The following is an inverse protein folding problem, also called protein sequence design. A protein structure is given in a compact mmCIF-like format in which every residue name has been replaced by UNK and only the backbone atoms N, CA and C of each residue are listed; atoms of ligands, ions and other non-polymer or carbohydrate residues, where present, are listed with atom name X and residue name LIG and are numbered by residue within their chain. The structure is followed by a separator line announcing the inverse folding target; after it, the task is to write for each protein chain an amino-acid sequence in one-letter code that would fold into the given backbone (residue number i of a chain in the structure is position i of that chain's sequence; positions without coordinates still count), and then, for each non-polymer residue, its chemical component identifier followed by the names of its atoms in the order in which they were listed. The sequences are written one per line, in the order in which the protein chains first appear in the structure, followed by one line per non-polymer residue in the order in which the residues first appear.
data_IF_814553849749
#
_entry.id   IF_814553849749
#
_cell.length_a   1.000
_cell.length_b   1.000
_cell.length_c   1.000
_cell.angle_alpha   90.00
_cell.angle_beta   90.00
_cell.angle_gamma   90.00
#
_symmetry.space_group_name_H-M   'P 1'
#
loop_
_entity.id
_entity.type
_entity.pdbx_description
1 polymer ?
#
# COMPACT_ATOMS: atom_id res chain seq x y z
N UNK A 1 15.46 13.48 19.85
CA UNK A 1 14.45 12.31 18.71
C UNK A 1 14.19 11.41 19.67
N UNK A 2 12.40 10.97 19.71
CA UNK A 2 12.00 10.38 20.67
C UNK A 2 12.20 9.00 19.40
N UNK A 3 11.90 7.81 20.40
CA UNK A 3 11.62 6.49 19.62
C UNK A 3 10.25 5.36 20.54
N UNK A 4 8.96 5.39 19.59
CA UNK A 4 7.64 4.86 20.46
C UNK A 4 7.99 2.86 19.82
N UNK A 5 7.70 2.73 20.72
CA UNK A 5 7.18 1.00 20.56
C UNK A 5 5.92 1.01 20.22
N UNK A 6 5.30 -0.39 19.77
CA UNK A 6 3.64 -0.41 19.02
C UNK A 6 2.34 -0.34 20.52
N UNK A 7 3.22 -0.83 21.35
CA UNK A 7 2.16 -0.22 22.56
C UNK A 7 2.01 0.86 23.30
N UNK A 8 3.06 1.82 22.80
CA UNK A 8 2.65 3.20 22.89
C UNK A 8 2.63 4.39 21.94
N UNK A 9 2.14 3.58 20.82
CA UNK A 9 2.30 4.52 19.47
C UNK A 9 1.13 5.40 19.10
N UNK A 10 0.17 5.83 20.10
CA UNK A 10 -1.22 6.46 20.44
C UNK A 10 -1.30 7.58 19.41
N UNK A 11 -0.13 8.46 20.55
CA UNK A 11 0.11 10.22 20.20
C UNK A 11 0.66 10.09 18.17
N UNK A 12 1.76 8.85 18.11
CA UNK A 12 2.21 8.62 16.90
C UNK A 12 1.01 8.67 15.75
N UNK A 13 0.45 7.86 15.84
CA UNK A 13 -0.95 6.99 15.49
C UNK A 13 -1.76 8.26 14.65
N UNK A 14 -2.30 9.18 16.01
CA UNK A 14 -2.97 10.43 15.56
C UNK A 14 -2.22 11.51 14.68
N UNK A 15 -0.99 11.58 14.94
CA UNK A 15 -0.70 12.62 13.98
C UNK A 15 -0.74 12.40 12.43
N UNK A 16 -0.83 10.49 12.53
CA UNK A 16 -0.68 9.84 10.78
C UNK A 16 -1.79 9.77 10.26
N UNK A 17 -2.73 10.09 11.73
CA UNK A 17 -4.38 10.23 10.58
C UNK A 17 -4.59 11.42 10.71
N UNK A 18 -3.67 12.47 11.20
CA UNK A 18 -4.22 13.83 10.74
C UNK A 18 -3.77 14.84 9.67
N UNK A 19 -2.72 14.24 9.42
CA UNK A 19 -1.65 15.04 8.55
C UNK A 19 -1.75 14.37 6.80
N UNK A 20 -1.65 15.44 6.18
CA UNK A 20 -2.51 15.25 4.55
C UNK A 20 -1.34 13.86 4.10
N UNK A 21 0.48 13.91 4.44
CA UNK A 21 1.22 12.58 4.19
C UNK A 21 0.30 12.07 4.70
N UNK A 22 -0.15 11.63 5.79
CA UNK A 22 -0.56 10.12 6.58
C UNK A 22 -0.85 9.13 5.46
N UNK A 23 -0.42 7.62 5.99
CA UNK A 23 -0.54 6.53 4.73
C UNK A 23 -0.85 5.43 5.80
N UNK A 24 -1.74 4.69 5.94
CA UNK A 24 -1.98 3.33 6.60
C UNK A 24 -0.68 2.44 6.57
N UNK A 25 0.28 2.19 6.26
CA UNK A 25 1.44 1.68 5.91
C UNK A 25 2.40 2.56 7.25
N UNK A 26 2.44 3.67 7.61
CA UNK A 26 3.27 4.52 8.14
C UNK A 26 2.45 3.89 10.28
N UNK A 27 1.04 3.68 10.17
CA UNK A 27 0.61 3.27 11.53
C UNK A 27 1.01 2.59 12.22
N UNK A 28 0.91 2.31 13.63
CA UNK A 28 1.12 1.06 14.49
C UNK A 28 0.03 -0.26 14.26
N UNK A 29 -0.86 0.32 13.65
CA UNK A 29 -1.86 -0.71 12.84
C UNK A 29 -0.90 -1.85 11.71
N UNK A 30 -0.17 -1.09 11.11
CA UNK A 30 0.52 -1.76 10.08
C UNK A 30 1.30 -2.55 10.69
N UNK A 31 1.68 -2.27 11.44
CA UNK A 31 3.09 -3.22 12.59
C UNK A 31 2.45 -4.41 13.28
N UNK A 32 1.11 -4.43 13.57
CA UNK A 32 -0.13 -5.30 13.91
C UNK A 32 0.35 -6.42 12.67
N UNK A 33 -0.40 -5.55 11.53
CA UNK A 33 -0.59 -6.60 10.44
C UNK A 33 0.46 -7.66 9.70
N UNK A 34 1.98 -7.20 10.02
CA UNK A 34 3.55 -7.50 9.75
C UNK A 34 3.97 -8.06 10.91
N UNK A 35 3.25 -8.73 11.55
CA UNK A 35 4.05 -10.02 12.47
C UNK A 35 5.22 -10.45 12.16
N UNK A 36 5.74 -10.75 11.27
CA UNK A 36 6.98 -10.75 11.40
C UNK A 36 8.53 -10.07 11.26
N UNK A 37 7.82 -8.62 10.93
CA UNK A 37 8.63 -7.51 11.60
C UNK A 37 8.94 -6.94 12.76
N UNK A 38 9.39 -6.49 13.36
CA UNK A 38 9.68 -5.64 14.24
C UNK A 38 9.08 -4.44 14.18
N UNK A 39 8.02 -3.32 14.76
CA UNK A 39 8.08 -2.14 14.34
C UNK A 39 8.58 -1.04 15.75
N UNK A 40 8.91 0.03 15.20
CA UNK A 40 9.46 1.21 15.76
C UNK A 40 9.07 2.40 14.94
N UNK A 41 8.49 2.89 16.05
CA UNK A 41 8.42 4.73 15.38
C UNK A 41 9.06 5.85 15.78
N UNK A 42 9.67 6.62 15.00
CA UNK A 42 10.54 8.07 15.73
C UNK A 42 9.66 8.78 15.33
N UNK A 43 9.79 10.45 16.28
CA UNK A 43 9.29 11.65 16.47
C UNK A 43 9.69 12.57 16.35
N UNK A 44 9.35 13.51 15.62
CA UNK A 44 10.46 14.56 15.57
C UNK A 44 9.31 16.04 16.64
N UNK A 45 9.58 16.53 17.20
CA UNK A 45 9.35 17.57 18.09
C UNK A 45 9.92 19.25 17.77
N UNK A 46 8.94 19.89 17.78
CA UNK A 46 9.50 21.67 17.74
C UNK A 46 9.94 21.98 19.46
N UNK A 47 10.54 22.86 19.49
CA UNK A 47 11.08 23.52 20.89
C UNK A 47 9.48 23.53 21.65
N UNK A 48 8.51 23.71 20.97
CA UNK A 48 7.01 23.65 22.03
C UNK A 48 7.12 22.22 22.35
N UNK A 49 7.63 20.86 21.90
CA UNK A 49 7.23 19.72 22.20
C UNK A 49 6.31 19.31 21.12
N UNK A 50 5.69 20.04 19.90
CA UNK A 50 4.66 19.88 19.13
C UNK A 50 4.80 18.68 18.20
N UNK A 51 4.60 17.82 17.55
CA UNK A 51 4.71 16.86 16.59
C UNK A 51 5.07 17.65 15.17
N UNK A 52 6.17 17.18 14.40
CA UNK A 52 6.69 17.95 13.61
C UNK A 52 6.99 17.04 12.26
N UNK A 53 6.92 15.45 12.93
CA UNK A 53 7.04 14.78 11.66
C UNK A 53 6.84 12.98 12.58
N UNK A 54 6.89 12.35 12.11
CA UNK A 54 7.12 11.17 12.22
C UNK A 54 7.31 10.19 11.45
N UNK A 55 8.13 9.15 11.67
CA UNK A 55 8.53 7.68 10.63
C UNK A 55 8.41 6.88 11.46
N UNK A 56 7.57 5.46 10.33
CA UNK A 56 7.60 4.42 11.28
C UNK A 56 8.15 3.24 10.27
N UNK A 57 8.94 2.37 11.13
CA UNK A 57 9.57 1.47 10.40
C UNK A 57 9.80 -0.30 10.86
N UNK A 58 9.78 -0.70 9.71
CA UNK A 58 9.71 -2.22 9.63
C UNK A 58 11.04 -3.10 9.78
N UNK A 59 11.52 -3.64 10.94
CA UNK A 59 12.78 -4.23 10.82
C UNK A 59 12.32 -5.44 10.86
N UNK A 60 13.50 -6.63 9.89
CA UNK A 60 13.33 -8.09 9.49
C UNK A 60 14.65 -8.54 9.36
N UNK A 61 14.75 -9.41 10.45
CA UNK A 61 15.75 -10.35 10.75
C UNK A 61 15.89 -11.10 9.39
N UNK A 62 17.04 -11.18 8.69
CA UNK A 62 17.48 -11.75 7.37
C UNK A 62 17.72 -13.42 7.71
N UNK A 63 16.88 -14.22 7.19
CA UNK A 63 17.16 -15.43 7.86
C UNK A 63 19.23 -16.12 7.46
N UNK A 64 19.50 -16.71 8.49
CA UNK A 64 20.77 -17.43 8.25
C UNK A 64 21.64 -16.31 8.57
N UNK A 65 21.56 -14.80 9.01
CA UNK A 65 22.68 -13.96 8.80
C UNK A 65 22.49 -13.49 9.98
N UNK A 66 23.42 -12.50 10.90
CA UNK A 66 23.51 -11.36 11.75
C UNK A 66 22.85 -10.32 11.21
N UNK A 67 22.75 -10.28 9.89
CA UNK A 67 21.95 -9.04 9.16
C UNK A 67 20.29 -8.92 8.99
N UNK A 68 19.97 -7.49 9.92
CA UNK A 68 18.64 -6.79 9.55
C UNK A 68 18.57 -6.30 8.36
N UNK A 69 16.71 -5.84 7.98
CA UNK A 69 16.93 -5.18 6.98
C UNK A 69 15.70 -4.16 7.74
N UNK A 70 16.01 -2.33 7.34
CA UNK A 70 15.27 -1.97 7.73
C UNK A 70 14.57 -1.50 6.34
N UNK A 71 13.15 -0.96 6.72
CA UNK A 71 11.71 -0.22 5.84
C UNK A 71 11.10 0.37 6.13
N UNK A 72 10.56 1.63 5.94
CA UNK A 72 9.89 2.78 5.95
C UNK A 72 8.85 3.11 4.92
N UNK A 73 7.78 1.65 4.93
CA UNK A 73 7.21 1.74 4.05
C UNK A 73 6.17 3.33 3.63
N UNK A 74 6.47 4.10 2.61
CA UNK A 74 5.57 5.23 2.25
C UNK A 74 6.21 6.58 3.73
N UNK A 75 6.69 6.48 4.12
CA UNK A 75 7.50 7.10 5.47
C UNK A 75 8.87 8.19 4.90
N UNK A 76 8.73 8.93 5.50
CA UNK A 76 8.57 9.46 6.55
C UNK A 76 7.34 10.41 6.25
N UNK A 77 6.27 11.22 7.21
CA UNK A 77 5.21 11.73 7.42
C UNK A 77 5.26 12.88 8.16
N UNK A 78 5.47 13.82 7.38
CA UNK A 78 5.56 15.31 7.78
C UNK A 78 5.51 15.74 6.46
N UNK A 79 5.83 17.29 6.76
CA UNK A 79 6.21 18.33 5.09
C UNK A 79 7.59 17.83 4.98
N UNK A 80 7.44 17.61 3.79
CA UNK A 80 8.73 16.97 2.96
C UNK A 80 9.42 18.08 2.63
N UNK A 81 9.18 19.74 2.67
CA UNK A 81 9.35 20.82 1.98
C UNK A 81 10.68 21.39 3.67
N UNK A 82 10.49 20.40 4.64
CA UNK A 82 11.46 20.86 5.82
C UNK A 82 11.75 19.61 6.23
N UNK A 83 13.14 20.49 5.41
CA UNK A 83 14.76 19.62 5.01
C UNK A 83 15.13 19.58 6.49
N UNK A 84 14.79 20.10 7.64
CA UNK A 84 15.71 19.58 8.98
C UNK A 84 14.49 18.07 9.70
N UNK A 85 13.16 18.26 9.21
CA UNK A 85 12.89 17.74 10.32
C UNK A 85 13.21 16.52 9.50
N UNK A 86 13.04 16.30 8.23
CA UNK A 86 13.27 14.88 7.50
C UNK A 86 14.86 13.99 7.69
N UNK A 87 15.54 15.49 7.66
CA UNK A 87 16.93 15.13 8.31
C UNK A 87 17.24 14.45 9.45
N UNK A 88 15.92 15.23 10.61
CA UNK A 88 16.08 14.25 11.93
C UNK A 88 15.55 12.87 11.84
N UNK A 89 14.26 12.73 11.44
CA UNK A 89 13.81 11.35 11.44
C UNK A 89 14.59 10.32 10.49
N UNK A 90 14.85 10.82 9.42
CA UNK A 90 15.69 9.43 8.84
C UNK A 90 17.66 9.48 8.80
N UNK A 91 18.09 10.07 9.79
CA UNK A 91 19.14 10.29 10.69
C UNK A 91 18.95 9.39 11.97
N UNK A 92 18.01 9.15 12.76
CA UNK A 92 17.60 9.02 13.83
C UNK A 92 17.15 6.88 13.71
N UNK A 93 16.47 7.04 12.61
CA UNK A 93 16.30 6.01 12.34
C UNK A 93 17.10 4.63 11.43
N UNK A 94 18.15 6.35 11.02
CA UNK A 94 19.50 5.00 10.71
C UNK A 94 20.65 5.05 11.72
N UNK A 95 20.09 5.77 12.59
CA UNK A 95 21.64 5.33 13.83
C UNK A 95 20.80 4.12 14.80
N UNK A 96 19.46 4.03 14.70
CA UNK A 96 19.32 2.99 15.63
C UNK A 96 19.44 1.62 14.97
N UNK A 97 18.82 2.19 13.48
CA UNK A 97 19.57 0.63 12.43
C UNK A 97 21.32 0.03 12.96
N UNK A 98 22.03 1.04 12.79
CA UNK A 98 23.20 0.74 12.67
C UNK A 98 23.70 -0.09 14.21
N UNK A 99 22.93 0.53 15.06
CA UNK A 99 22.79 0.11 16.33
C UNK A 99 22.67 -1.15 16.73
N UNK A 100 21.05 -2.05 16.02
CA UNK A 100 20.47 -2.89 15.99
C UNK A 100 20.69 -3.83 14.58
N UNK A 101 22.41 -4.05 14.06
CA UNK A 101 23.02 -4.25 12.90
C UNK A 101 22.16 -4.49 11.62
N UNK A 102 21.30 -3.19 11.42
CA UNK A 102 20.94 -3.37 10.01
C UNK A 102 21.56 -3.38 8.80
N UNK A 103 21.41 -3.86 8.07
CA UNK A 103 22.70 -2.88 6.92
C UNK A 103 21.93 -2.40 6.16
N UNK A 104 20.93 -2.13 5.95
CA UNK A 104 20.02 -1.24 5.16
C UNK A 104 19.14 -0.44 5.41
N UNK A 105 18.22 0.85 5.35
CA UNK A 105 17.59 1.46 5.57
C UNK A 105 16.50 1.72 4.02
N UNK A 106 16.13 0.91 4.22
CA UNK A 106 14.93 1.45 2.77
C UNK A 106 13.68 2.58 2.86
N UNK A 107 13.78 3.27 1.93
CA UNK A 107 12.22 3.83 1.95
C UNK A 107 11.70 4.38 0.47
N UNK A 108 10.58 3.84 0.69
CA UNK A 108 9.81 4.54 -0.84
C UNK A 108 8.38 5.54 -0.72
N UNK A 109 8.72 6.76 0.13
CA UNK A 109 7.93 7.37 0.38
C UNK A 109 7.09 8.45 -0.56
N UNK A 110 5.85 8.13 0.25
CA UNK A 110 4.83 8.93 -0.93
C UNK A 110 5.16 10.22 -1.22
N UNK A 111 5.70 10.14 -2.24
CA UNK A 111 6.02 11.57 -2.93
C UNK A 111 6.16 11.66 -4.81
N UNK A 112 5.74 12.10 -5.62
CA UNK A 112 6.42 12.11 -6.52
C UNK A 112 7.38 12.53 -7.47
N UNK A 113 7.72 11.58 -8.23
CA UNK A 113 9.13 11.77 -8.79
C UNK A 113 9.54 13.06 -9.56
N UNK A 114 8.71 14.23 -9.30
CA UNK A 114 8.77 15.16 -10.45
C UNK A 114 9.50 16.77 -8.38
N UNK A 115 9.23 15.71 -7.23
CA UNK A 115 9.35 16.13 -6.06
C UNK A 115 11.26 15.72 -6.19
N UNK A 116 11.87 17.41 -7.10
CA UNK A 116 13.73 17.27 -6.98
C UNK A 116 14.53 17.47 -5.82
N UNK A 117 13.14 18.54 -4.80
CA UNK A 117 14.31 18.84 -3.83
C UNK A 117 14.00 17.74 -2.67
N UNK A 118 13.12 17.32 -2.32
CA UNK A 118 13.20 15.73 -1.85
C UNK A 118 13.85 14.71 -2.28
N UNK A 119 13.61 14.39 -3.42
CA UNK A 119 14.93 13.74 -4.34
C UNK A 119 16.75 14.34 -3.85
N UNK A 120 17.05 15.10 -4.40
CA UNK A 120 18.59 16.09 -3.57
C UNK A 120 18.85 15.56 -2.56
N UNK A 121 17.81 15.96 -1.53
CA UNK A 121 17.97 16.02 0.11
C UNK A 121 18.27 14.69 0.35
N UNK A 122 17.76 13.50 -0.20
CA UNK A 122 17.78 12.35 0.28
C UNK A 122 19.14 11.68 -0.42
N UNK A 123 19.57 12.12 -1.70
CA UNK A 123 20.73 12.02 -2.40
C UNK A 123 21.75 12.62 -1.12
N UNK A 124 22.17 13.93 -0.79
CA UNK A 124 22.47 14.61 0.00
C UNK A 124 22.73 13.55 1.18
N UNK A 125 22.05 12.80 2.03
CA UNK A 125 22.18 12.26 2.92
C UNK A 125 22.92 10.67 2.69
N UNK A 126 22.72 10.59 1.37
CA UNK A 126 23.24 9.19 1.10
C UNK A 126 22.87 8.05 0.33
N UNK A 127 20.95 8.47 0.42
CA UNK A 127 20.56 7.10 -0.35
C UNK A 127 20.73 7.02 -1.63
N UNK A 128 20.68 6.09 -2.10
CA UNK A 128 20.52 5.61 -3.33
C UNK A 128 19.71 5.21 -4.15
N UNK A 129 19.14 5.71 -5.17
CA UNK A 129 17.36 5.09 -6.04
C UNK A 129 18.18 4.04 -6.64
N UNK A 130 17.46 3.16 -6.84
CA UNK A 130 17.48 1.75 -7.75
C UNK A 130 16.85 2.37 -8.75
N UNK A 131 17.44 1.72 -9.96
CA UNK A 131 17.26 1.99 -11.38
C UNK A 131 15.98 0.83 -11.43
N UNK A 132 14.37 1.06 -11.69
CA UNK A 132 13.77 -0.19 -12.02
C UNK A 132 13.00 -0.09 -13.55
N UNK A 133 13.21 -1.42 -14.07
CA UNK A 133 12.23 -1.17 -15.10
C UNK A 133 10.93 -1.02 -15.18
N UNK A 134 10.08 -1.19 -15.65
CA UNK A 134 8.10 -0.82 -15.97
C UNK A 134 7.76 -1.78 -15.23
N UNK A 135 7.87 -2.57 -14.07
CA UNK A 135 7.62 -3.52 -13.83
C UNK A 135 7.08 -3.76 -11.95
N UNK A 136 6.99 -5.00 -11.80
CA UNK A 136 6.57 -5.09 -10.42
C UNK A 136 7.82 -5.69 -9.62
N UNK A 137 9.03 -4.86 -9.72
CA UNK A 137 10.22 -5.28 -9.02
C UNK A 137 10.22 -4.40 -8.19
N UNK A 138 9.47 -3.29 -7.48
CA UNK A 138 9.43 -2.88 -6.48
C UNK A 138 8.39 -3.35 -5.40
N UNK A 139 9.12 -2.99 -3.97
CA UNK A 139 8.51 -3.70 -2.92
C UNK A 139 6.81 -3.05 -2.85
N UNK A 140 6.89 -1.52 -3.19
CA UNK A 140 5.49 -0.91 -3.51
C UNK A 140 5.38 -0.47 -5.02
N UNK A 141 4.26 -1.09 -5.30
CA UNK A 141 4.02 -0.10 -6.64
C UNK A 141 4.66 1.64 -6.85
N UNK A 142 5.29 2.25 -7.67
CA UNK A 142 5.90 3.13 -8.12
C UNK A 142 4.73 4.09 -8.98
N UNK A 143 3.73 3.29 -9.74
CA UNK A 143 2.27 4.39 -10.44
C UNK A 143 1.31 4.01 -9.72
N UNK A 144 0.80 4.58 -9.37
CA UNK A 144 -0.35 5.05 -8.33
C UNK A 144 -1.47 5.94 -8.79
N UNK A 145 -2.78 5.10 -8.95
CA UNK A 145 -3.92 6.06 -9.51
C UNK A 145 -4.86 6.49 -7.64
N UNK A 146 -4.93 8.04 -7.86
CA UNK A 146 -5.75 8.12 -6.85
C UNK A 146 -6.62 9.30 -7.40
N UNK A 147 -7.65 8.93 -7.17
CA UNK A 147 -8.88 9.65 -7.36
C UNK A 147 -9.68 10.70 -6.32
N UNK A 148 -9.80 11.82 -6.27
CA UNK A 148 -9.71 13.05 -5.72
C UNK A 148 -11.29 13.04 -6.02
N UNK A 149 -12.03 12.74 -4.72
CA UNK A 149 -13.38 12.88 -3.94
C UNK A 149 -13.93 14.07 -2.65
N UNK A 150 -12.59 14.67 -2.51
CA UNK A 150 -12.35 15.77 -1.63
C UNK A 150 -13.73 16.80 -1.80
N UNK A 151 -14.91 17.16 -0.85
CA UNK A 151 -15.75 18.03 -1.21
C UNK A 151 -16.99 17.72 -1.99
N UNK A 152 -16.57 16.00 -2.71
CA UNK A 152 -17.61 16.51 -3.64
C UNK A 152 -18.96 15.66 -3.62
N UNK A 153 -19.63 15.46 -4.15
CA UNK A 153 -21.05 14.92 -3.93
C UNK A 153 -20.58 13.48 -4.48
N UNK A 154 -21.38 12.40 -4.84
CA UNK A 154 -21.39 10.74 -5.02
C UNK A 154 -21.70 11.22 -7.15
N UNK A 155 -22.47 12.37 -7.14
CA UNK A 155 -23.38 12.60 -8.40
C UNK A 155 -21.89 13.52 -9.46
N UNK A 156 -21.61 14.20 -8.57
CA UNK A 156 -19.91 14.56 -9.26
C UNK A 156 -18.85 13.64 -9.57
N UNK A 157 -18.85 12.94 -8.73
CA UNK A 157 -17.80 11.71 -8.77
C UNK A 157 -18.30 11.00 -9.97
N UNK A 158 -19.10 10.65 -10.07
CA UNK A 158 -19.41 9.33 -11.06
C UNK A 158 -19.41 9.86 -12.21
N UNK A 159 -19.78 11.50 -12.38
CA UNK A 159 -19.87 12.11 -13.49
C UNK A 159 -18.54 12.18 -14.22
N UNK A 160 -17.59 11.98 -13.19
CA UNK A 160 -15.95 12.64 -13.47
C UNK A 160 -15.39 10.71 -14.36
N UNK A 161 -15.78 9.94 -13.90
CA UNK A 161 -16.18 8.95 -14.64
C UNK A 161 -16.18 8.32 -15.92
N UNK A 162 -15.02 7.70 -17.07
CA UNK A 162 -15.87 7.24 -18.67
C UNK A 162 -17.05 6.49 -18.50
N UNK A 163 -17.54 7.08 -19.78
CA UNK A 163 -19.29 6.63 -19.91
C UNK A 163 -19.40 5.19 -19.83
N UNK A 164 -18.10 4.24 -20.42
CA UNK A 164 -18.17 2.92 -20.22
C UNK A 164 -18.17 2.72 -18.55
N UNK A 165 -17.05 3.45 -17.68
CA UNK A 165 -17.56 2.64 -16.08
C UNK A 165 -18.73 3.07 -15.37
N UNK A 166 -19.55 4.46 -15.81
CA UNK A 166 -20.61 4.48 -15.40
C UNK A 166 -21.75 3.62 -16.12
N UNK A 167 -21.93 2.98 -17.36
CA UNK A 167 -22.54 2.50 -17.76
C UNK A 167 -22.61 1.16 -17.29
N UNK A 168 -21.97 0.53 -17.11
CA UNK A 168 -21.10 -0.72 -16.30
C UNK A 168 -21.39 -0.83 -15.16
N UNK A 169 -21.63 0.52 -13.98
CA UNK A 169 -22.08 0.60 -13.06
C UNK A 169 -23.02 0.33 -12.67
N UNK A 170 -23.66 1.10 -13.23
CA UNK A 170 -25.42 1.31 -13.28
C UNK A 170 -26.19 -0.33 -14.26
N UNK A 171 -25.16 -0.59 -14.69
CA UNK A 171 -25.82 -2.22 -15.23
C UNK A 171 -25.38 -3.15 -14.22
N UNK A 172 -24.67 -3.35 -13.55
CA UNK A 172 -24.50 -4.29 -12.16
C UNK A 172 -25.97 -4.29 -11.29
N UNK A 173 -26.06 -2.30 -10.77
CA UNK A 173 -27.15 -2.46 -10.19
C UNK A 173 -29.05 -2.71 -10.74
N UNK A 174 -28.93 -2.56 -11.70
CA UNK A 174 -29.97 -2.58 -12.31
C UNK A 174 -30.02 -4.52 -12.81
N UNK A 175 -29.16 -4.67 -12.78
CA UNK A 175 -28.94 -6.32 -13.44
C UNK A 175 -28.98 -7.33 -11.85
N UNK A 176 -29.23 -6.51 -10.30
CA UNK A 176 -29.94 -7.09 -9.00
C UNK A 176 -28.56 -7.38 -8.37
N UNK A 177 -27.20 -7.05 -8.90
CA UNK A 177 -25.81 -7.60 -7.93
C UNK A 177 -25.93 -6.72 -6.17
N UNK A 178 -26.11 -7.00 -5.80
CA UNK A 178 -26.43 -6.65 -4.10
C UNK A 178 -24.73 -6.60 -3.55
N UNK A 179 -24.75 -5.47 -2.87
CA UNK A 179 -23.73 -5.46 -2.34
C UNK A 179 -23.65 -5.82 -0.68
N UNK A 180 -22.57 -6.08 -0.13
CA UNK A 180 -23.30 -6.59 1.68
C UNK A 180 -21.35 -6.01 2.25
N UNK A 181 -21.69 -5.45 3.26
CA UNK A 181 -20.12 -4.73 3.91
C UNK A 181 -20.05 -6.48 5.17
N UNK A 182 -18.84 -6.46 5.21
CA UNK A 182 -18.60 -7.47 5.95
C UNK A 182 -17.17 -7.28 6.69
N UNK A 183 -17.41 -7.40 7.88
CA UNK A 183 -16.15 -7.78 8.87
C UNK A 183 -15.05 -8.88 9.07
N UNK A 184 -14.77 -8.73 9.97
CA UNK A 184 -13.97 -10.39 10.00
C UNK A 184 -14.33 -11.65 9.62
N UNK A 185 -15.49 -11.92 10.15
CA UNK A 185 -15.90 -13.05 9.61
C UNK A 185 -16.56 -13.69 8.50
N UNK A 186 -16.07 -12.62 7.56
CA UNK A 186 -15.98 -12.36 5.87
C UNK A 186 -14.37 -13.13 5.43
N UNK A 187 -13.60 -13.24 6.21
CA UNK A 187 -11.88 -13.04 5.40
C UNK A 187 -11.73 -14.57 5.12
N UNK A 188 -12.56 -15.89 5.21
CA UNK A 188 -12.74 -17.05 4.97
C UNK A 188 -13.33 -16.92 3.61
N UNK A 189 -14.12 -16.50 3.60
CA UNK A 189 -15.12 -16.71 1.86
C UNK A 189 -14.01 -15.26 0.65
N UNK A 190 -13.61 -14.16 1.60
CA UNK A 190 -12.49 -13.28 0.96
C UNK A 190 -11.60 -13.82 0.89
N UNK A 191 -10.79 -15.28 1.06
CA UNK A 191 -9.67 -15.75 0.61
C UNK A 191 -9.89 -16.64 -0.24
N UNK A 192 -10.81 -17.35 -0.06
CA UNK A 192 -11.64 -18.28 -0.84
C UNK A 192 -12.21 -17.39 -2.61
N UNK A 193 -12.13 -16.68 -2.55
CA UNK A 193 -12.47 -15.60 -3.76
C UNK A 193 -11.06 -15.33 -4.42
N UNK A 194 -10.28 -14.77 -3.41
CA UNK A 194 -8.92 -14.53 -3.81
C UNK A 194 -7.96 -15.60 -4.74
N UNK A 195 -8.15 -16.76 -4.14
CA UNK A 195 -7.51 -17.98 -4.58
C UNK A 195 -8.25 -18.19 -5.93
N UNK A 196 -9.42 -17.92 -6.11
CA UNK A 196 -9.50 -18.23 -7.45
C UNK A 196 -9.09 -17.05 -8.46
N UNK A 197 -9.36 -15.68 -8.19
CA UNK A 197 -8.13 -14.87 -8.47
C UNK A 197 -7.19 -14.78 -8.94
N UNK A 198 -6.47 -15.32 -7.73
CA UNK A 198 -5.17 -15.66 -8.18
C UNK A 198 -4.58 -17.09 -8.90
N UNK A 199 -5.11 -18.11 -9.17
CA UNK A 199 -5.43 -18.99 -9.92
C UNK A 199 -5.54 -18.80 -11.40
N UNK A 200 -6.40 -17.98 -11.77
CA UNK A 200 -6.89 -17.26 -13.12
C UNK A 200 -5.47 -16.30 -13.09
N UNK A 201 -5.22 -15.02 -12.79
CA UNK A 201 -4.20 -14.10 -13.04
C UNK A 201 -2.88 -14.60 -12.89
N UNK A 202 -2.32 -16.06 -12.40
CA UNK A 202 -1.38 -16.20 -11.81
C UNK A 202 -0.40 -15.50 -10.66
N UNK A 203 -0.54 -15.16 -10.04
CA UNK A 203 -0.08 -15.07 -8.84
C UNK A 203 -0.27 -15.71 -7.48
N UNK A 204 0.35 -15.06 -6.70
CA UNK A 204 0.30 -15.69 -5.20
C UNK A 204 -0.75 -14.92 -4.34
N UNK A 205 -1.49 -15.65 -3.81
CA UNK A 205 -2.26 -14.81 -2.48
C UNK A 205 -1.68 -14.64 -0.92
N UNK A 206 -2.37 -14.30 -0.11
CA UNK A 206 -2.39 -14.13 1.24
C UNK A 206 -3.16 -15.34 1.56
N UNK A 207 -2.45 -15.42 3.16
CA UNK A 207 -4.01 -16.60 3.56
C UNK A 207 -5.29 -15.79 4.32
N UNK A 208 -5.94 -16.52 4.98
CA UNK A 208 -6.97 -15.40 5.86
C UNK A 208 -6.13 -15.37 7.01
N UNK A 209 -5.38 -15.95 7.47
CA UNK A 209 -5.06 -15.06 9.01
C UNK A 209 -4.08 -13.67 8.46
N UNK A 210 -3.79 -13.27 7.42
CA UNK A 210 -3.47 -12.31 6.87
C UNK A 210 -4.32 -11.17 6.67
N UNK A 211 -5.36 -11.67 5.82
CA UNK A 211 -6.90 -10.50 5.80
C UNK A 211 -7.22 -10.50 7.79
N UNK A 212 -7.75 -11.44 8.30
CA UNK A 212 -8.18 -11.43 9.61
C UNK A 212 -7.15 -9.84 10.57
N UNK A 213 -5.64 -10.15 10.44
CA UNK A 213 -4.88 -9.28 10.88
C UNK A 213 -5.66 -8.18 10.48
N UNK A 214 -5.72 -7.96 9.19
CA UNK A 214 -5.97 -6.39 9.09
C UNK A 214 -7.22 -6.20 9.32
N UNK A 215 -8.27 -6.76 9.63
CA UNK A 215 -9.47 -6.39 10.10
C UNK A 215 -9.44 -6.28 11.66
N UNK A 216 -8.29 -7.28 12.63
CA UNK A 216 -8.11 -6.77 13.95
C UNK A 216 -7.50 -5.37 14.35
N UNK A 217 -6.41 -5.23 13.64
CA UNK A 217 -5.57 -4.15 13.26
C UNK A 217 -5.80 -2.53 13.11
N UNK A 218 -7.22 -2.89 11.95
CA UNK A 218 -7.86 -1.46 11.52
C UNK A 218 -9.43 -1.22 12.25
N UNK A 219 -9.49 -2.50 12.69
CA UNK A 219 -11.35 -2.23 13.34
C UNK A 219 -12.36 -2.08 12.24
N UNK A 220 -12.73 -1.04 12.83
CA UNK A 220 -14.06 -0.34 11.83
C UNK A 220 -13.12 0.75 10.94
N UNK A 221 -12.11 0.87 10.86
CA UNK A 221 -11.39 1.45 9.38
C UNK A 221 -11.02 0.23 8.76
N UNK A 222 -11.00 -0.56 8.91
CA UNK A 222 -11.07 -1.94 7.78
C UNK A 222 -12.54 -2.23 7.32
N UNK A 223 -12.58 -3.07 6.12
CA UNK A 223 -13.86 -3.28 5.15
C UNK A 223 -13.87 -4.45 4.26
N UNK A 224 -14.59 -5.10 4.23
CA UNK A 224 -14.39 -6.20 3.45
C UNK A 224 -16.20 -5.79 2.48
N UNK A 225 -16.05 -5.92 1.33
CA UNK A 225 -17.21 -5.82 0.30
C UNK A 225 -17.11 -7.07 -0.23
N UNK A 226 -18.61 -7.19 -0.26
CA UNK A 226 -18.75 -8.45 -1.49
C UNK A 226 -20.24 -7.70 -2.09
N UNK A 227 -19.87 -8.78 -3.40
CA UNK A 227 -20.90 -8.72 -4.76
C UNK A 227 -21.27 -9.91 -4.73
N UNK A 228 -23.19 -9.89 -4.53
CA UNK A 228 -23.55 -11.07 -4.84
C UNK A 228 -24.48 -11.11 -6.05
N UNK A 229 -24.95 -11.81 -6.66
CA UNK A 229 -26.19 -12.47 -7.78
C UNK A 229 -26.61 -13.02 -6.90
N UNK A 230 -27.73 -13.37 -6.66
CA UNK A 230 -28.96 -14.12 -6.18
C UNK A 230 -28.09 -14.96 -5.24
N UNK A 231 -27.42 -15.60 -4.58
CA UNK A 231 -26.37 -16.26 -3.40
C UNK A 231 -25.33 -16.19 -4.14
N UNK A 232 -24.84 -16.30 -4.71
CA UNK A 232 -23.46 -16.32 -5.29
C UNK A 232 -22.38 -15.39 -5.57
N UNK A 233 -21.48 -15.29 -4.50
CA UNK A 233 -20.68 -14.47 -4.25
C UNK A 233 -19.62 -13.94 -5.85
N UNK A 234 -19.62 -13.23 -6.09
CA UNK A 234 -19.33 -13.00 -7.45
C UNK A 234 -17.77 -11.90 -7.53
N UNK A 235 -18.02 -11.22 -6.36
CA UNK A 235 -16.65 -9.96 -6.56
C UNK A 235 -16.61 -9.66 -4.73
N UNK A 236 -15.49 -9.42 -5.04
CA UNK A 236 -14.84 -8.84 -3.12
C UNK A 236 -13.41 -7.98 -3.10
N UNK A 237 -13.56 -6.96 -2.57
CA UNK A 237 -12.78 -6.12 -2.07
C UNK A 237 -12.75 -5.68 -0.38
N UNK A 238 -11.15 -5.54 0.17
CA UNK A 238 -10.92 -5.11 1.25
C UNK A 238 -10.64 -3.69 1.30
N UNK A 239 -10.75 -3.17 2.04
CA UNK A 239 -10.36 -1.56 2.13
C UNK A 239 -10.12 -1.03 3.29
N UNK A 240 -8.88 -0.50 3.74
CA UNK A 240 -8.68 0.40 5.26
C UNK A 240 -8.95 2.56 4.67
N UNK A 241 -9.44 2.61 5.76
CA UNK A 241 -9.39 4.21 6.00
C UNK A 241 -8.77 4.51 7.11
N UNK A 242 -7.55 5.63 6.54
CA UNK A 242 -6.70 6.48 7.41
C UNK A 242 -6.78 7.97 7.37
N UNK A 243 -7.02 8.42 7.91
CA UNK A 243 -7.44 9.86 7.79
C UNK A 243 -8.18 10.42 7.06
N UNK A 244 -7.51 11.06 5.79
CA UNK A 244 -8.22 11.92 4.50
C UNK A 244 -8.38 11.15 3.49
N UNK A 245 -8.22 9.24 3.67
CA UNK A 245 -7.63 8.10 2.39
C UNK A 245 -8.64 6.95 3.02
N UNK A 246 -8.86 6.71 1.82
CA UNK A 246 -9.33 5.32 1.78
C UNK A 246 -8.44 3.97 0.16
N UNK A 247 -7.33 3.23 0.95
CA UNK A 247 -7.32 1.97 0.05
C UNK A 247 -7.96 0.85 -0.48
N UNK A 248 -8.02 0.81 -1.15
CA UNK A 248 -8.22 -0.51 -2.28
C UNK A 248 -7.29 -1.12 -1.67
N UNK A 249 -7.05 -1.90 -1.19
CA UNK A 249 -5.81 -3.20 -0.50
C UNK A 249 -5.98 -4.12 -1.12
N UNK A 250 -7.01 -4.88 -1.65
CA UNK A 250 -7.11 -6.20 -2.28
C UNK A 250 -8.61 -6.57 -2.82
N UNK A 251 -8.31 -7.07 -4.04
CA UNK A 251 -9.82 -7.12 -4.61
C UNK A 251 -9.32 -8.68 -5.32
N UNK A 252 -10.90 -9.24 -5.31
CA UNK A 252 -11.11 -10.53 -5.72
C UNK A 252 -12.47 -10.67 -6.88
N UNK A 253 -12.30 -11.36 -7.67
CA UNK A 253 -13.46 -11.77 -8.40
C UNK A 253 -13.93 -13.48 -8.91
N UNK A 254 -15.00 -14.05 -9.32
CA UNK A 254 -15.31 -14.78 -9.75
C UNK A 254 -14.86 -14.62 -10.65
N UNK A 255 -15.02 -16.45 -11.47
CA UNK A 255 -15.03 -16.39 -12.97
C UNK A 255 -16.66 -16.46 -13.99
N UNK A 256 -17.28 -16.26 -13.22
CA UNK A 256 -19.24 -16.65 -13.04
C UNK A 256 -19.44 -15.20 -13.30
N UNK A 257 -20.42 -14.93 -14.19
CA UNK A 257 -21.21 -13.87 -14.30
C UNK A 257 -20.59 -12.27 -14.85
N UNK A 258 -19.36 -12.83 -14.92
CA UNK A 258 -17.91 -11.63 -15.41
C UNK A 258 -19.15 -10.18 -15.86
N UNK A 259 -19.96 -10.68 -17.23
CA UNK A 259 -21.27 -9.44 -17.32
C UNK A 259 -21.79 -9.23 -16.98
N UNK A 260 -22.62 -9.40 -15.68
CA UNK A 260 -23.22 -8.33 -14.84
C UNK A 260 -22.16 -7.12 -14.73
N UNK A 261 -21.08 -7.05 -14.28
CA UNK A 261 -20.11 -6.20 -14.08
C UNK A 261 -19.81 -5.71 -12.19
N UNK A 262 -20.18 -6.94 -11.40
CA UNK A 262 -20.16 -6.97 -10.03
C UNK A 262 -18.76 -6.25 -9.11
N UNK A 263 -17.69 -6.00 -10.19
CA UNK A 263 -16.33 -5.49 -9.94
C UNK A 263 -16.55 -3.64 -9.72
N UNK A 264 -17.01 -3.15 -10.88
CA UNK A 264 -17.54 -2.16 -10.90
C UNK A 264 -18.34 -1.02 -9.72
N UNK A 265 -19.24 -1.92 -9.32
CA UNK A 265 -20.14 -1.61 -8.17
C UNK A 265 -19.47 -2.22 -6.87
N UNK A 266 -18.83 -3.14 -6.79
CA UNK A 266 -17.70 -2.89 -5.74
C UNK A 266 -16.94 -2.07 -5.48
N UNK A 267 -16.22 -1.52 -6.45
CA UNK A 267 -15.59 -0.45 -6.59
C UNK A 267 -16.38 1.05 -6.30
N UNK A 268 -17.54 0.95 -7.27
CA UNK A 268 -18.45 2.51 -6.50
C UNK A 268 -18.46 2.26 -5.05
N UNK A 269 -19.24 1.24 -4.45
CA UNK A 269 -19.65 0.87 -3.06
C UNK A 269 -18.20 1.65 -2.15
N UNK A 270 -16.79 1.19 -2.36
CA UNK A 270 -16.01 1.87 -1.80
C UNK A 270 -15.58 2.87 -1.92
N UNK A 271 -15.27 3.81 -3.19
CA UNK A 271 -15.83 5.34 -3.25
C UNK A 271 -16.75 5.91 -3.11
N UNK A 272 -18.18 5.56 -2.49
CA UNK A 272 -18.99 6.47 -1.59
C UNK A 272 -18.56 6.07 -0.05
N UNK A 273 -18.04 5.11 0.33
CA UNK A 273 -17.47 5.11 1.87
C UNK A 273 -16.50 6.32 1.60
N UNK A 274 -15.97 6.47 0.93
CA UNK A 274 -14.42 7.60 1.15
C UNK A 274 -15.41 9.02 0.89
N UNK A 275 -15.82 9.10 0.34
CA UNK A 275 -17.23 10.36 0.19
C UNK A 275 -17.89 10.62 1.57
N UNK A 276 -18.50 9.43 1.87
CA UNK A 276 -18.99 9.46 2.98
C UNK A 276 -18.30 9.97 4.35
N UNK A 277 -17.01 9.26 4.34
CA UNK A 277 -16.14 9.86 5.79
C UNK A 277 -15.32 11.51 5.33
N UNK A 278 -15.83 11.67 4.79
CA UNK A 278 -15.59 13.75 3.56
C UNK A 278 -13.91 13.37 3.70
N UNK A 279 -12.89 11.97 3.05
CA UNK A 279 -11.95 11.47 2.68
C UNK A 279 -11.51 12.51 1.26
N UNK A 280 -10.42 12.92 1.07
CA UNK A 280 -9.86 13.58 0.10
C UNK A 280 -9.36 12.77 -1.16
N UNK A 281 -9.51 11.99 -0.84
CA UNK A 281 -8.37 10.85 -1.84
C UNK A 281 -9.14 9.45 -1.86
N UNK A 282 -8.98 8.81 -2.73
CA UNK A 282 -9.91 7.08 -2.74
C UNK A 282 -8.39 6.78 -3.41
N UNK A 283 -7.52 5.64 -2.92
CA UNK A 283 -6.39 5.62 -3.68
C UNK A 283 -6.53 3.48 -3.89
N UNK A 284 -6.63 3.94 -5.37
CA UNK A 284 -6.92 2.30 -6.21
C UNK A 284 -5.59 1.86 -6.14
N UNK A 285 -4.50 2.44 -5.28
CA UNK A 285 -3.15 1.38 -5.20
C UNK A 285 -2.56 1.75 -6.89
N UNK A 286 -1.45 0.42 -6.89
CA UNK A 286 -0.47 0.77 -8.37
C UNK A 286 -1.59 -0.28 -9.26
N UNK A 287 -0.94 0.49 -10.59
CA UNK A 287 -1.16 -0.05 -12.20
C UNK A 287 -0.07 0.33 -13.07
N UNK A 288 -0.21 -0.35 -13.73
CA UNK A 288 1.18 -0.45 -14.67
C UNK A 288 0.99 0.05 -16.07
N UNK A 289 1.04 0.57 -17.05
CA UNK A 289 0.40 1.12 -18.36
C UNK A 289 0.81 0.10 -19.55
N UNK A 290 1.73 -1.16 -19.32
CA UNK A 290 2.32 -1.96 -20.12
C UNK A 290 1.33 -2.97 -20.71
N UNK A 291 0.98 -2.76 -22.08
CA UNK A 291 -0.05 -3.32 -22.72
C UNK A 291 0.73 -5.20 -22.36
N UNK A 292 1.73 -5.76 -22.78
CA UNK A 292 2.64 -6.77 -22.53
C UNK A 292 2.25 -7.41 -21.19
N UNK A 293 1.81 -6.41 -19.89
CA UNK A 293 2.39 -6.84 -19.06
C UNK A 293 0.37 -7.68 -18.60
N UNK A 294 0.68 -9.17 -18.57
CA UNK A 294 -1.07 -9.88 -17.77
C UNK A 294 -1.81 -9.05 -16.83
N UNK A 295 -1.19 -8.59 -16.05
CA UNK A 295 -2.19 -6.87 -15.54
C UNK A 295 -2.71 -5.76 -16.05
N UNK A 296 -2.32 -5.65 -17.39
CA UNK A 296 -2.51 -4.51 -18.04
C UNK A 296 -4.21 -4.04 -17.76
N UNK A 297 -4.96 -5.45 -17.96
CA UNK A 297 -6.57 -5.40 -17.89
C UNK A 297 -6.93 -4.80 -16.45
N UNK A 298 -5.99 -4.59 -15.21
CA UNK A 298 -6.29 -3.88 -14.17
C UNK A 298 -6.27 -2.49 -14.37
N UNK A 299 -4.98 -2.42 -14.82
CA UNK A 299 -4.61 -0.72 -15.25
C UNK A 299 -5.94 0.01 -15.82
N UNK A 300 -6.18 -0.71 -16.93
CA UNK A 300 -7.83 -0.10 -17.66
C UNK A 300 -8.98 0.00 -17.01
N UNK A 301 -9.01 -1.17 -16.21
CA UNK A 301 -10.26 -0.90 -14.93
C UNK A 301 -10.36 0.13 -14.17
N UNK A 302 -8.91 0.76 -13.68
CA UNK A 302 -9.03 1.45 -12.52
C UNK A 302 -8.73 2.57 -13.47
N UNK A 303 -8.05 3.45 -14.52
CA UNK A 303 -8.13 3.81 -15.84
C UNK A 303 -9.66 4.51 -16.28
N UNK A 304 -10.59 3.83 -15.89
CA UNK A 304 -11.98 3.87 -16.48
C UNK A 304 -12.52 4.67 -15.34
N UNK A 305 -12.20 4.73 -13.79
CA UNK A 305 -12.56 5.80 -13.26
C UNK A 305 -12.21 7.20 -13.36
N UNK A 306 -11.38 7.26 -14.02
CA UNK A 306 -10.29 8.54 -14.40
C UNK A 306 -9.81 9.32 -12.85
N UNK A 307 -9.09 8.20 -12.16
CA UNK A 307 -8.33 8.90 -11.10
C UNK A 307 -7.13 10.00 -11.74
N UNK A 308 -6.32 10.74 -10.68
CA UNK A 308 -4.99 11.00 -11.44
C UNK A 308 -4.10 10.00 -11.00
N UNK A 309 -3.31 9.49 -12.01
CA UNK A 309 -2.12 8.70 -12.69
C UNK A 309 -0.47 9.30 -11.96
N UNK A 310 0.07 9.04 -11.13
CA UNK A 310 1.33 9.74 -10.63
C UNK A 310 2.32 8.58 -10.49
N UNK A 311 3.55 9.41 -11.17
CA UNK A 311 5.00 8.13 -11.13
C UNK A 311 5.75 8.84 -9.59
N UNK A 312 5.62 7.68 -8.52
CA UNK A 312 6.44 8.34 -7.28
C UNK A 312 8.25 7.97 -7.49
N UNK A 313 9.01 8.16 -6.25
CA UNK A 313 9.85 8.22 -6.74
C UNK A 313 10.63 7.05 -6.84
N UNK A 314 9.63 6.39 -6.31
CA UNK A 314 10.48 4.55 -6.20
C UNK A 314 11.04 4.86 -4.97
N UNK A 315 12.05 3.43 -5.10
CA UNK A 315 12.57 3.05 -3.65
C UNK A 315 14.07 3.58 -3.64
N UNK A 316 14.46 4.23 -2.34
CA UNK A 316 15.79 4.24 -2.17
C UNK A 316 16.19 3.59 -0.80
N UNK A 317 17.57 2.80 -0.95
CA UNK A 317 18.11 2.41 0.01
C UNK A 317 19.42 3.68 0.78
N UNK A 318 19.77 3.69 1.75
CA UNK A 318 20.36 4.29 3.05
C UNK A 318 21.46 3.08 3.08
N UNK A 319 22.93 2.83 3.02
CA UNK A 319 23.35 1.64 2.96
C UNK A 319 24.55 1.98 4.02
N UNK A 320 24.07 1.28 5.37
CA UNK A 320 25.10 1.25 6.60
C UNK A 320 26.15 -0.10 6.62
N UNK A 321 25.65 -0.78 6.48
CA UNK A 321 26.94 -1.69 6.32
C UNK A 321 26.97 -2.31 4.59
N UNK A 322 27.91 -1.81 3.99
CA UNK A 322 28.38 -2.39 2.59
C UNK A 322 28.80 -3.99 2.26
N UNK A 323 29.36 -4.25 3.50
CA UNK A 323 29.48 -6.01 3.28
C UNK A 323 28.30 -6.71 3.41
N UNK A 324 27.36 -6.80 4.27
CA UNK A 324 26.16 -7.22 4.85
C UNK A 324 25.35 -6.82 3.38
N UNK A 325 25.47 -5.68 2.81
CA UNK A 325 24.31 -5.12 1.65
C UNK A 325 24.76 -6.10 0.54
N UNK A 326 25.73 -5.81 -0.09
CA UNK A 326 26.70 -6.80 -1.30
C UNK A 326 26.56 -8.40 -0.55
N UNK A 327 26.98 -8.80 0.57
CA UNK A 327 26.22 -10.26 0.84
C UNK A 327 24.47 -10.45 0.68
N UNK A 328 23.63 -9.96 1.17
CA UNK A 328 22.31 -9.98 1.11
C UNK A 328 21.88 -9.58 -0.54
N UNK A 329 22.36 -8.91 -0.68
CA UNK A 329 21.78 -8.79 -2.62
C UNK A 329 22.54 -9.81 -3.70
N UNK A 330 23.56 -10.47 -3.00
CA UNK A 330 24.14 -11.32 -4.00
C UNK A 330 23.74 -12.83 -3.56
N UNK A 331 22.88 -13.10 -2.04
CA UNK A 331 22.24 -13.82 -1.83
C UNK A 331 20.71 -13.96 -2.53
N UNK A 332 20.32 -13.01 -2.49
CA UNK A 332 18.87 -12.79 -2.84
C UNK A 332 18.97 -12.75 -4.35
N UNK A 333 19.80 -12.03 -5.23
CA UNK A 333 19.77 -12.73 -6.89
C UNK A 333 20.01 -13.95 -6.63
N UNK A 334 21.03 -14.78 -6.44
CA UNK A 334 21.10 -16.07 -6.53
C UNK A 334 19.54 -17.06 -6.06
N UNK A 335 19.35 -16.92 -5.35
CA UNK A 335 17.96 -17.42 -5.04
C UNK A 335 17.27 -17.22 -6.04
N UNK A 336 16.70 -16.26 -6.36
CA UNK A 336 15.48 -15.43 -7.81
C UNK A 336 16.18 -16.19 -9.15
N UNK A 337 17.38 -16.33 -9.56
CA UNK A 337 18.45 -16.95 -10.55
C UNK A 337 17.85 -19.00 -10.38
N UNK A 338 17.82 -19.42 -9.32
CA UNK A 338 17.70 -20.83 -9.34
C UNK A 338 15.58 -20.90 -8.98
N UNK A 339 15.30 -19.70 -8.99
CA UNK A 339 13.93 -20.22 -9.01
C UNK A 339 13.93 -20.11 -10.16
N UNK A 340 14.15 -19.17 -11.23
CA UNK A 340 13.58 -19.21 -12.63
C UNK A 340 14.18 -20.23 -13.81
N UNK A 341 15.48 -20.89 -12.66
CA UNK A 341 15.94 -21.98 -13.55
C UNK A 341 14.66 -23.52 -13.33
N UNK A 342 14.40 -23.52 -11.91
CA UNK A 342 13.38 -24.49 -11.07
C UNK A 342 12.11 -24.21 -11.95
N UNK A 343 11.50 -23.02 -12.51
CA UNK A 343 10.42 -23.28 -13.00
C UNK A 343 10.54 -23.11 -14.68
N UNK A 344 11.82 -22.98 -15.06
CA UNK A 344 12.06 -24.12 -16.51
C UNK A 344 12.24 -25.06 -16.80
N UNK A 345 12.23 -25.88 -15.51
CA UNK A 345 12.78 -27.07 -15.74
C UNK A 345 11.12 -28.22 -15.41
N UNK A 346 10.07 -27.67 -14.79
CA UNK A 346 9.17 -27.80 -14.62
C UNK A 346 7.41 -27.63 -15.56
N UNK A 347 8.26 -27.08 -16.53
CA UNK A 347 7.52 -27.01 -17.54
C UNK A 347 8.13 -27.48 -18.91
#
# INVERSE_FOLDING_TARGET
METVKIADAREFDEFVYSHPKGHMMQTSAWGKVKKEWDWTGFIARDDEGRIKGVCAVLIRQIPMTPFRMMYAPRGPVCDLSDEETVKELLTAAAEYGKKNRAYTLKIDTDTPVSNEQYISLLKSMGFTFKEHGAGFDTIQARYIFRLDVGGKTEEEVMAGFHSKTRYNTRLAERKGIRIEIKGKEACKDFHDLMLITGQRDNFATRGTEYFERIMDAFGDDARIYFAYYEDELLAGALDVHVGDKIWYVYGASSNFHRNLMPTYLVQWSMIKWAIEEGCNWYDFRGGYPDENNPLHGIYKFKQGFCPEYTEFMGEADLIMDKAGYRFVEFASNSRKSLRKIRAKIKK
#
